data_IF_866447866838
#
_entry.id   IF_866447866838
#
_cell.length_a   1.000
_cell.length_b   1.000
_cell.length_c   1.000
_cell.angle_alpha   90.00
_cell.angle_beta   90.00
_cell.angle_gamma   90.00
#
_symmetry.space_group_name_H-M   'P 1'
#
loop_
_entity.id
_entity.type
_entity.pdbx_description
1 polymer ?
#
# COMPACT_ATOMS: atom_id res chain seq x y z
N UNK A 1 53.54 -57.88 20.78
CA UNK A 1 52.56 -56.96 20.68
C UNK A 1 53.46 -55.94 19.86
N UNK A 2 52.98 -55.59 18.95
CA UNK A 2 52.58 -53.65 18.33
C UNK A 2 51.22 -53.75 17.55
N UNK A 3 50.58 -53.01 17.81
CA UNK A 3 49.38 -53.13 17.17
C UNK A 3 49.13 -51.78 15.69
N UNK A 4 49.00 -53.01 14.56
CA UNK A 4 48.45 -51.96 13.46
C UNK A 4 47.39 -51.16 13.20
N UNK A 5 47.94 -49.84 13.19
CA UNK A 5 47.28 -48.61 13.24
C UNK A 5 46.26 -48.63 12.09
N UNK A 6 44.64 -48.45 12.04
CA UNK A 6 43.60 -48.21 11.64
C UNK A 6 43.73 -46.90 11.02
N UNK A 7 43.36 -47.01 9.62
CA UNK A 7 43.16 -45.97 8.81
C UNK A 7 41.78 -45.21 8.73
N UNK A 8 41.73 -44.14 9.87
CA UNK A 8 40.60 -43.76 9.69
C UNK A 8 40.28 -42.71 8.47
N UNK A 9 39.77 -42.98 7.47
CA UNK A 9 39.24 -42.20 6.45
C UNK A 9 38.22 -41.15 7.08
N UNK A 10 38.97 -39.83 7.21
CA UNK A 10 37.97 -38.66 7.74
C UNK A 10 37.82 -38.06 6.11
N UNK A 11 36.91 -37.76 5.58
CA UNK A 11 36.62 -36.42 4.47
C UNK A 11 35.19 -35.75 4.74
N UNK A 12 36.02 -34.91 5.90
CA UNK A 12 34.92 -33.94 6.08
C UNK A 12 35.16 -33.03 5.03
N UNK A 13 34.65 -33.24 4.13
CA UNK A 13 34.13 -31.98 3.02
C UNK A 13 33.81 -30.96 3.72
N UNK A 14 34.16 -29.60 4.45
CA UNK A 14 33.73 -28.32 4.73
C UNK A 14 32.93 -28.05 3.41
N UNK A 15 31.24 -28.18 3.56
CA UNK A 15 30.41 -27.91 2.45
C UNK A 15 30.72 -26.43 2.53
N UNK A 16 31.56 -25.50 2.40
CA UNK A 16 31.48 -24.49 1.54
C UNK A 16 30.25 -23.76 0.91
N UNK A 17 29.29 -23.19 1.99
CA UNK A 17 27.77 -22.75 1.26
C UNK A 17 28.61 -21.64 0.59
N UNK A 18 27.78 -22.30 -0.52
CA UNK A 18 27.55 -20.62 -1.36
C UNK A 18 27.03 -19.04 -1.25
N UNK A 19 27.79 -17.99 -1.36
CA UNK A 19 27.25 -17.03 -1.23
C UNK A 19 26.75 -16.23 -2.08
N UNK A 20 25.55 -16.71 -2.84
CA UNK A 20 24.89 -16.45 -4.11
C UNK A 20 25.24 -14.34 -4.20
N UNK A 21 24.73 -13.74 -3.30
CA UNK A 21 24.43 -12.66 -2.63
C UNK A 21 25.92 -11.83 -2.50
N UNK A 22 27.05 -12.67 -2.47
CA UNK A 22 27.99 -12.00 -2.36
C UNK A 22 28.29 -10.69 -0.63
N UNK A 23 27.40 -11.07 0.17
CA UNK A 23 27.75 -10.34 1.39
C UNK A 23 28.40 -10.76 2.17
N UNK A 24 29.26 -9.84 2.67
CA UNK A 24 30.39 -9.95 3.58
C UNK A 24 29.91 -10.66 4.92
N UNK A 25 30.72 -11.72 4.97
CA UNK A 25 30.83 -12.65 6.02
C UNK A 25 31.00 -12.37 7.47
N UNK A 26 32.00 -10.67 7.52
CA UNK A 26 32.16 -10.26 8.60
C UNK A 26 32.17 -8.72 8.33
N UNK A 27 31.95 -7.70 9.59
CA UNK A 27 31.91 -6.81 9.01
C UNK A 27 30.65 -5.95 9.67
N UNK A 28 30.27 -4.94 10.12
CA UNK A 28 29.24 -4.05 10.10
C UNK A 28 28.13 -4.39 9.26
N UNK A 29 26.84 -5.11 9.31
CA UNK A 29 25.66 -5.09 8.37
C UNK A 29 25.48 -3.98 7.55
N UNK A 30 25.36 -4.06 6.15
CA UNK A 30 25.34 -2.77 5.62
C UNK A 30 24.00 -1.98 6.02
N UNK A 31 24.48 -0.63 6.26
CA UNK A 31 22.88 0.15 6.74
C UNK A 31 21.68 0.00 5.72
N UNK A 32 21.09 -0.96 5.59
CA UNK A 32 19.70 -0.99 4.61
C UNK A 32 19.59 0.70 5.30
N UNK A 33 18.65 1.06 3.86
CA UNK A 33 18.64 2.43 3.78
C UNK A 33 17.40 2.76 4.92
N UNK A 34 17.56 3.74 5.66
CA UNK A 34 16.60 4.40 7.03
C UNK A 34 15.19 3.59 6.52
N UNK A 35 14.88 2.57 7.75
CA UNK A 35 13.28 2.47 7.22
C UNK A 35 12.68 3.71 7.00
N UNK A 36 11.17 3.10 5.87
CA UNK A 36 10.31 4.33 5.78
C UNK A 36 9.93 4.73 6.99
N UNK A 37 9.64 5.88 7.53
CA UNK A 37 9.04 6.80 8.51
C UNK A 37 7.71 6.87 8.48
N UNK A 38 7.01 5.96 9.27
CA UNK A 38 5.18 6.40 8.87
C UNK A 38 4.83 8.18 9.30
N UNK A 39 4.15 8.06 8.04
CA UNK A 39 3.76 9.67 8.23
C UNK A 39 1.99 10.01 8.06
N UNK A 40 1.57 10.80 8.92
CA UNK A 40 -0.05 11.11 9.10
C UNK A 40 0.18 11.71 7.09
N UNK A 41 -1.76 11.24 7.27
CA UNK A 41 -2.05 12.25 6.29
C UNK A 41 -2.51 12.94 6.02
N UNK A 42 -2.49 14.30 5.46
CA UNK A 42 -2.21 15.80 5.73
C UNK A 42 -4.08 15.80 5.61
N UNK A 43 -4.21 16.40 6.78
CA UNK A 43 -5.49 16.86 6.33
C UNK A 43 -6.72 16.06 7.09
N UNK A 44 -5.78 14.60 7.93
CA UNK A 44 -7.04 13.66 8.11
C UNK A 44 -6.81 13.12 9.76
N UNK A 45 -7.58 13.08 10.33
CA UNK A 45 -7.60 13.20 11.78
C UNK A 45 -7.54 11.16 12.27
N UNK A 46 -8.15 11.03 11.70
CA UNK A 46 -8.27 9.26 11.90
C UNK A 46 -7.95 8.31 9.99
N UNK A 47 -7.03 7.51 10.09
CA UNK A 47 -6.73 6.45 8.68
C UNK A 47 -7.43 4.95 9.39
N UNK A 48 -8.44 4.34 8.90
CA UNK A 48 -8.88 3.16 9.12
C UNK A 48 -8.58 2.60 7.87
N UNK A 49 -8.06 1.62 7.63
CA UNK A 49 -7.64 0.45 6.81
C UNK A 49 -8.67 -0.41 6.61
N UNK A 50 -8.76 -1.22 5.03
CA UNK A 50 -9.65 -1.94 4.70
C UNK A 50 -8.41 -3.16 3.65
N UNK A 51 -8.32 -4.30 4.78
CA UNK A 51 -7.62 -5.09 3.80
C UNK A 51 -8.67 -6.69 3.46
N UNK A 52 -7.95 -7.78 2.54
CA UNK A 52 -8.41 -8.63 1.84
C UNK A 52 -7.61 -9.81 1.70
N UNK A 53 -7.60 -10.79 2.14
CA UNK A 53 -6.03 -11.49 2.15
C UNK A 53 -6.45 -12.75 0.40
N UNK A 54 -7.58 -12.24 -0.20
CA UNK A 54 -7.59 -12.85 -1.57
C UNK A 54 -8.85 -11.47 -2.28
N UNK A 55 -8.49 -11.61 -3.78
CA UNK A 55 -9.32 -10.00 -4.57
C UNK A 55 -10.80 -10.85 -4.60
N UNK A 56 -11.87 -10.05 -4.92
CA UNK A 56 -13.17 -10.53 -5.31
C UNK A 56 -14.33 -10.96 -3.90
N UNK A 57 -13.42 -10.46 -2.84
CA UNK A 57 -14.06 -10.60 -1.74
C UNK A 57 -15.05 -9.56 -1.10
N UNK A 58 -15.43 -8.79 -2.03
CA UNK A 58 -16.25 -7.43 -1.45
C UNK A 58 -15.62 -7.05 -0.53
N UNK A 59 -14.44 -6.63 -0.48
CA UNK A 59 -13.40 -5.11 0.19
C UNK A 59 -13.77 -4.43 -0.13
N UNK A 60 -13.54 -3.61 -1.24
CA UNK A 60 -14.09 -2.26 -1.48
C UNK A 60 -15.48 -1.77 -1.21
N UNK A 61 -16.57 -3.10 -0.94
CA UNK A 61 -17.77 -2.38 -1.07
C UNK A 61 -17.81 -2.25 0.21
N UNK A 62 -17.31 -3.23 1.52
CA UNK A 62 -17.39 -2.88 3.24
C UNK A 62 -17.11 -1.75 3.06
N UNK A 63 -15.19 -1.31 2.27
CA UNK A 63 -14.89 0.04 2.58
C UNK A 63 -15.65 1.41 2.43
N UNK A 64 -16.61 1.29 0.97
CA UNK A 64 -17.47 2.09 0.91
C UNK A 64 -18.55 2.34 1.69
N UNK A 65 -19.44 1.13 2.05
CA UNK A 65 -19.87 1.29 3.10
C UNK A 65 -19.95 1.97 4.32
N UNK A 66 -18.39 1.63 4.59
CA UNK A 66 -18.00 1.58 5.98
C UNK A 66 -18.07 3.43 5.92
N UNK A 67 -17.40 4.13 4.85
CA UNK A 67 -17.06 5.67 4.76
C UNK A 67 -18.95 5.95 4.65
N UNK A 68 -19.42 5.40 3.88
CA UNK A 68 -20.92 6.08 3.72
C UNK A 68 -21.46 5.67 5.56
N UNK A 69 -21.33 5.36 5.81
CA UNK A 69 -21.64 4.96 7.90
C UNK A 69 -20.56 6.24 8.63
N UNK A 70 -19.69 6.51 8.50
CA UNK A 70 -18.96 7.36 8.85
C UNK A 70 -20.18 8.90 8.01
N UNK A 71 -20.04 8.98 7.00
CA UNK A 71 -20.41 10.43 6.63
C UNK A 71 -22.33 10.36 7.24
N UNK A 72 -22.90 9.26 7.11
CA UNK A 72 -23.88 9.19 7.73
C UNK A 72 -24.08 9.92 9.26
N UNK A 73 -22.97 9.49 10.20
CA UNK A 73 -22.91 9.89 11.88
C UNK A 73 -22.73 11.08 11.72
N UNK A 74 -22.55 12.01 10.55
CA UNK A 74 -21.92 12.84 11.12
C UNK A 74 -20.59 13.23 10.66
N UNK A 75 -19.88 12.53 10.56
CA UNK A 75 -18.04 12.55 10.20
C UNK A 75 -18.18 13.19 9.00
N UNK A 76 -16.87 13.92 8.80
CA UNK A 76 -16.00 14.03 7.51
C UNK A 76 -15.50 12.89 7.03
N UNK A 77 -16.20 12.19 6.12
CA UNK A 77 -15.82 11.53 5.84
C UNK A 77 -15.09 11.32 4.22
N UNK A 78 -13.87 10.16 3.97
CA UNK A 78 -13.63 10.05 2.58
C UNK A 78 -13.22 8.91 2.79
N UNK A 79 -13.01 7.97 1.39
CA UNK A 79 -11.92 6.95 0.96
C UNK A 79 -11.12 6.83 0.20
N UNK A 80 -9.93 6.60 0.48
CA UNK A 80 -8.80 6.60 -0.94
C UNK A 80 -8.55 4.69 -1.31
N UNK A 81 -8.61 4.55 -2.57
CA UNK A 81 -8.83 3.14 -3.23
C UNK A 81 -7.40 3.26 -4.16
N UNK A 82 -6.85 2.33 -3.57
CA UNK A 82 -5.34 1.98 -3.72
C UNK A 82 -5.44 1.15 -4.43
N UNK A 83 -6.33 -0.01 -5.24
CA UNK A 83 -5.97 -0.82 -5.64
C UNK A 83 -6.36 -0.71 -7.76
N UNK A 84 -4.89 -0.97 -7.93
CA UNK A 84 -4.57 -0.49 -9.08
C UNK A 84 -4.92 -1.06 -10.45
N UNK A 85 -5.42 -2.43 -10.16
CA UNK A 85 -5.61 -3.39 -11.13
C UNK A 85 -7.05 -3.70 -11.57
N UNK A 86 -7.94 -3.34 -10.26
CA UNK A 86 -9.52 -3.20 -9.96
C UNK A 86 -9.63 -2.51 -9.55
N UNK A 87 -9.69 -0.83 -9.58
CA UNK A 87 -10.51 0.05 -8.34
C UNK A 87 -11.85 -0.37 -9.00
N UNK A 88 -12.73 0.20 -7.46
CA UNK A 88 -14.21 -0.14 -7.55
C UNK A 88 -14.62 0.94 -6.86
N UNK A 89 -13.86 1.69 -6.74
CA UNK A 89 -14.80 3.02 -5.64
C UNK A 89 -15.17 3.99 -6.92
N UNK A 90 -14.77 4.24 -8.13
CA UNK A 90 -15.50 5.00 -8.99
C UNK A 90 -16.60 4.69 -9.63
N UNK A 91 -16.81 3.58 -9.63
CA UNK A 91 -18.10 2.92 -10.31
C UNK A 91 -19.22 2.89 -8.92
N UNK A 92 -18.78 2.90 -7.51
CA UNK A 92 -19.74 2.39 -6.38
C UNK A 92 -19.86 4.32 -6.04
N UNK A 93 -19.28 4.85 -6.22
CA UNK A 93 -19.50 6.62 -5.79
C UNK A 93 -20.14 6.67 -7.16
N UNK A 94 -20.63 6.20 -8.20
CA UNK A 94 -21.19 6.67 -9.48
C UNK A 94 -20.03 8.39 -10.06
N UNK A 95 -19.04 8.27 -9.74
CA UNK A 95 -17.94 8.94 -10.11
C UNK A 95 -17.32 8.91 -11.68
N UNK A 96 -17.04 9.51 -12.26
CA UNK A 96 -16.58 9.51 -13.56
C UNK A 96 -15.41 10.84 -13.97
N UNK A 97 -13.93 10.76 -14.86
CA UNK A 97 -13.55 12.28 -14.88
C UNK A 97 -12.30 11.83 -14.16
N UNK A 98 -11.33 13.14 -14.29
CA UNK A 98 -9.85 13.13 -13.75
C UNK A 98 -10.15 14.05 -12.30
N UNK A 99 -9.30 13.96 -11.75
CA UNK A 99 -9.25 14.95 -10.62
C UNK A 99 -8.46 16.01 -11.11
N UNK A 100 -9.20 17.21 -10.40
CA UNK A 100 -8.48 18.31 -10.79
C UNK A 100 -7.24 19.36 -10.04
N UNK A 101 -6.46 19.80 -9.98
CA UNK A 101 -5.29 20.09 -9.60
C UNK A 101 -5.84 21.20 -8.71
N UNK A 102 -5.02 21.76 -7.21
CA UNK A 102 -5.64 22.88 -6.55
C UNK A 102 -4.56 23.73 -7.09
N UNK A 103 -4.51 26.00 -6.38
CA UNK A 103 -3.41 26.19 -6.82
C UNK A 103 -2.14 25.80 -6.37
N UNK A 104 -2.00 25.01 -5.01
CA UNK A 104 -1.13 24.19 -4.24
C UNK A 104 -0.27 23.22 -4.84
N UNK A 105 -0.98 22.79 -6.34
CA UNK A 105 -0.82 21.62 -7.25
C UNK A 105 -0.66 20.42 -6.65
N UNK A 106 -1.87 19.98 -5.63
CA UNK A 106 -2.68 18.57 -4.82
C UNK A 106 -3.69 18.47 -5.76
N UNK A 107 -3.87 16.98 -5.57
CA UNK A 107 -5.16 16.59 -6.39
C UNK A 107 -6.46 17.20 -5.57
N UNK A 108 -7.45 17.46 -6.08
CA UNK A 108 -9.12 17.73 -5.78
C UNK A 108 -9.35 16.15 -5.42
N UNK A 109 -10.37 15.93 -4.15
CA UNK A 109 -11.15 14.77 -4.63
C UNK A 109 -12.19 14.99 -4.95
N UNK A 110 -12.84 13.66 -5.99
CA UNK A 110 -14.14 14.26 -6.33
C UNK A 110 -15.05 13.68 -5.28
N UNK A 111 -15.79 13.84 -4.89
CA UNK A 111 -17.41 13.93 -3.73
C UNK A 111 -18.62 13.24 -4.46
N UNK A 112 -19.14 12.45 -3.93
CA UNK A 112 -20.62 12.22 -4.22
C UNK A 112 -21.64 11.57 -2.87
N UNK A 113 -22.31 10.96 -2.79
CA UNK A 113 -22.99 10.66 -1.52
C UNK A 113 -22.50 11.16 0.08
N UNK A 114 -21.65 12.68 -0.17
CA UNK A 114 -21.71 12.60 1.12
C UNK A 114 -20.08 12.25 1.40
N UNK A 115 -19.71 11.66 0.74
CA UNK A 115 -18.41 11.30 1.17
C UNK A 115 -17.19 11.96 0.00
N UNK A 116 -16.01 12.37 0.38
CA UNK A 116 -14.73 12.53 -0.95
C UNK A 116 -14.23 11.38 -0.91
N UNK A 117 -13.31 11.34 -2.07
CA UNK A 117 -12.79 9.85 -2.88
C UNK A 117 -12.14 10.31 -3.31
N UNK A 118 -10.94 9.76 -3.48
CA UNK A 118 -9.60 9.42 -4.50
C UNK A 118 -9.49 7.71 -4.93
N UNK A 119 -9.43 7.44 -6.14
CA UNK A 119 -8.74 6.23 -6.88
C UNK A 119 -8.01 6.29 -7.41
N UNK A 120 -6.75 5.49 -7.57
CA UNK A 120 -5.99 5.01 -8.93
C UNK A 120 -6.84 5.05 -9.96
N UNK A 121 -8.36 4.38 -10.09
CA UNK A 121 -9.18 4.54 -11.01
C UNK A 121 -9.34 6.19 -11.93
N UNK A 122 -9.72 6.98 -10.93
CA UNK A 122 -9.44 8.56 -11.47
C UNK A 122 -8.19 8.87 -12.08
N UNK A 123 -7.15 8.40 -11.76
CA UNK A 123 -5.72 8.76 -12.64
C UNK A 123 -5.65 7.51 -14.02
N UNK A 124 -6.48 6.98 -14.22
CA UNK A 124 -6.20 6.07 -15.20
C UNK A 124 -7.53 6.15 -16.21
N UNK A 125 -7.15 7.10 -17.39
CA UNK A 125 -8.20 7.12 -18.40
C UNK A 125 -8.58 6.03 -19.20
N UNK A 126 -9.92 5.59 -19.26
CA UNK A 126 -10.31 4.81 -19.41
C UNK A 126 -9.95 4.02 -20.90
N UNK A 127 -8.91 4.50 -21.80
CA UNK A 127 -9.27 4.89 -23.32
C UNK A 127 -7.83 4.19 -23.69
N UNK A 128 -6.82 3.91 -22.67
CA UNK A 128 -5.85 3.14 -23.13
C UNK A 128 -5.10 2.20 -21.54
N UNK A 129 -4.64 1.05 -22.41
CA UNK A 129 -3.80 0.12 -21.39
C UNK A 129 -2.62 0.73 -21.10
N UNK A 130 -2.68 1.23 -20.09
CA UNK A 130 -1.44 1.54 -19.80
C UNK A 130 -0.33 0.47 -19.17
N UNK A 131 0.91 0.12 -19.30
CA UNK A 131 1.83 -0.86 -18.55
C UNK A 131 2.23 0.10 -17.37
N UNK A 132 1.62 -0.70 -16.08
CA UNK A 132 2.07 0.23 -14.81
C UNK A 132 3.58 -0.31 -14.58
N UNK A 133 4.30 0.44 -15.05
CA UNK A 133 6.01 -0.43 -14.16
C UNK A 133 5.97 0.14 -12.48
N UNK A 134 6.45 -1.04 -12.06
CA UNK A 134 6.40 -0.67 -10.33
C UNK A 134 6.99 0.93 -10.01
N UNK A 135 7.71 1.45 -10.40
CA UNK A 135 7.92 3.01 -9.85
C UNK A 135 7.10 4.02 -10.14
N UNK A 136 6.51 4.01 -11.20
CA UNK A 136 4.83 4.45 -11.55
C UNK A 136 3.85 4.25 -10.82
N UNK A 137 3.41 3.62 -10.61
CA UNK A 137 2.85 2.50 -9.08
C UNK A 137 2.88 2.93 -8.13
N UNK A 138 4.04 3.30 -8.00
CA UNK A 138 4.75 4.27 -6.06
C UNK A 138 4.66 5.33 -6.21
N UNK A 139 4.92 5.72 -6.95
CA UNK A 139 4.60 7.45 -7.25
C UNK A 139 3.07 7.92 -7.04
N UNK A 140 2.70 7.09 -8.10
CA UNK A 140 1.69 7.27 -8.21
C UNK A 140 0.11 7.13 -6.58
N UNK A 141 0.93 5.91 -5.57
CA UNK A 141 0.21 6.15 -4.26
C UNK A 141 1.08 7.24 -3.57
N UNK A 142 2.29 7.68 -3.65
CA UNK A 142 3.15 8.32 -2.71
C UNK A 142 1.86 9.44 -3.41
N UNK A 143 1.25 10.11 -4.47
CA UNK A 143 0.44 11.48 -4.53
C UNK A 143 -0.66 10.78 -3.86
N UNK A 144 -1.26 10.14 -4.22
CA UNK A 144 -2.59 9.85 -3.63
C UNK A 144 -2.42 9.73 -2.26
N UNK A 145 -1.47 9.30 -1.36
CA UNK A 145 -1.38 9.08 0.18
C UNK A 145 -0.86 10.96 0.76
N UNK A 146 -0.28 11.42 -0.29
CA UNK A 146 0.41 12.79 0.65
C UNK A 146 0.04 14.12 -0.21
N UNK A 147 -0.61 14.27 -1.56
CA UNK A 147 -0.98 14.99 -2.80
C UNK A 147 -1.68 15.46 -2.82
N UNK A 148 -3.11 15.16 -1.78
CA UNK A 148 -4.87 15.18 -1.80
C UNK A 148 -5.00 15.91 -0.75
N UNK A 149 -5.55 17.25 -1.52
CA UNK A 149 -6.12 18.05 -1.27
C UNK A 149 -7.75 17.90 -0.08
N UNK A 150 -7.67 17.04 0.99
CA UNK A 150 -9.01 16.46 1.82
C UNK A 150 -9.82 17.93 2.32
N UNK A 151 -9.09 18.78 2.64
CA UNK A 151 -10.10 19.58 3.28
C UNK A 151 -10.48 19.33 4.70
N UNK A 152 -10.18 18.46 5.29
CA UNK A 152 -9.97 18.27 6.91
C UNK A 152 -11.23 17.33 6.97
N UNK A 153 -10.97 15.63 6.97
CA UNK A 153 -11.20 15.27 7.26
C UNK A 153 -11.64 14.19 8.83
N UNK A 154 -12.53 13.83 9.43
CA UNK A 154 -12.69 13.26 10.60
C UNK A 154 -12.03 12.00 10.42
N UNK A 155 -12.45 11.09 9.45
CA UNK A 155 -12.16 9.47 9.27
C UNK A 155 -11.26 9.67 7.24
N UNK A 156 -10.32 8.70 6.95
CA UNK A 156 -10.12 8.26 6.05
C UNK A 156 -10.63 6.83 5.94
N UNK A 157 -11.27 6.15 4.65
CA UNK A 157 -11.13 4.52 4.51
C UNK A 157 -10.59 4.38 3.44
N UNK A 158 -9.27 3.74 3.85
CA UNK A 158 -8.37 3.45 3.00
C UNK A 158 -8.48 1.91 2.41
N UNK A 159 -8.74 1.75 1.32
CA UNK A 159 -9.23 0.47 0.28
C UNK A 159 -7.51 0.08 -0.24
N UNK A 160 -7.08 -1.28 0.76
CA UNK A 160 -6.01 -1.56 0.18
C UNK A 160 -6.23 -2.48 -1.27
N UNK A 161 -4.87 -2.81 -1.85
CA UNK A 161 -5.22 -3.53 -3.12
C UNK A 161 -5.16 -5.09 -2.75
N UNK A 162 -5.62 -5.96 -3.19
CA UNK A 162 -5.49 -7.65 -2.28
C UNK A 162 -4.40 -8.11 -2.04
N UNK A 163 -4.38 -9.26 -1.11
CA UNK A 163 -3.36 -9.98 -0.78
C UNK A 163 -2.06 -9.72 0.20
N UNK A 164 -1.16 -9.69 -0.18
CA UNK A 164 0.18 -9.36 1.06
C UNK A 164 1.05 -8.59 -0.30
N UNK A 165 0.53 -8.15 -1.07
CA UNK A 165 2.09 -8.06 -2.12
C UNK A 165 2.71 -6.82 -1.32
N UNK A 166 3.97 -6.48 -2.12
CA UNK A 166 4.65 -4.92 -2.16
C UNK A 166 3.69 -3.64 -2.20
N UNK A 167 2.75 -3.45 -3.06
CA UNK A 167 1.98 -2.52 -2.69
C UNK A 167 1.40 -2.04 -1.86
N UNK A 168 0.95 -3.08 -1.09
CA UNK A 168 0.05 -3.15 0.20
C UNK A 168 0.98 -3.01 1.58
N UNK A 169 2.64 -3.89 1.06
CA UNK A 169 3.33 -3.28 2.52
C UNK A 169 3.83 -2.36 2.21
N UNK A 170 4.12 -1.90 1.31
CA UNK A 170 4.47 -0.33 1.08
C UNK A 170 3.47 0.68 1.65
N UNK A 171 2.17 0.81 1.49
CA UNK A 171 1.20 1.88 1.75
C UNK A 171 1.29 1.69 3.46
N UNK A 172 1.52 0.36 4.04
CA UNK A 172 1.20 0.66 5.22
C UNK A 172 2.46 0.82 6.56
N UNK A 173 3.92 0.78 5.44
CA UNK A 173 5.00 1.64 5.79
C UNK A 173 5.30 3.31 5.69
N UNK A 174 4.16 3.19 4.79
CA UNK A 174 4.12 4.85 4.45
C UNK A 174 3.03 5.96 5.44
N UNK A 175 2.25 4.85 5.72
CA UNK A 175 1.25 5.81 6.52
C UNK A 175 0.92 5.37 7.98
N UNK A 176 0.51 6.24 9.16
CA UNK A 176 0.01 5.66 10.23
C UNK A 176 -1.03 5.33 10.44
N UNK A 177 -1.51 4.11 10.78
CA UNK A 177 -3.24 3.91 10.57
C UNK A 177 -3.94 3.65 12.07
N UNK A 178 -4.50 4.37 12.23
CA UNK A 178 -5.80 4.38 13.25
C UNK A 178 -6.26 2.93 13.75
N UNK A 179 -7.02 1.85 13.22
CA UNK A 179 -7.46 1.15 12.77
C UNK A 179 -7.41 0.26 11.46
N UNK A 180 -7.97 -1.38 11.57
CA UNK A 180 -8.07 -2.16 10.68
C UNK A 180 -8.93 -3.07 10.39
N UNK A 181 -9.42 -3.20 9.39
CA UNK A 181 -10.61 -4.51 8.89
C UNK A 181 -9.74 -5.48 8.01
N UNK A 182 -9.96 -6.73 8.40
CA UNK A 182 -8.79 -7.98 7.59
C UNK A 182 -10.06 -8.81 6.61
#
# INVERSE_FOLDING_TARGET
>A
MRPTSARLFQSLRPLQHENPLGLPRSGTPPTWGKRPVRRKITGVEKVIAVSSAKGGVGKSTVAANLSLAFARLGFRAGILDTDIFGPSIPTLFDLSGEPRLSNNNQLIPLTNYGVKTMSMGYLVGENAPVVWRGPMVMKAIQQLLHEVEWGGLDVLVLDLPPGTGDTQLTITQQVILDGAFL
#
